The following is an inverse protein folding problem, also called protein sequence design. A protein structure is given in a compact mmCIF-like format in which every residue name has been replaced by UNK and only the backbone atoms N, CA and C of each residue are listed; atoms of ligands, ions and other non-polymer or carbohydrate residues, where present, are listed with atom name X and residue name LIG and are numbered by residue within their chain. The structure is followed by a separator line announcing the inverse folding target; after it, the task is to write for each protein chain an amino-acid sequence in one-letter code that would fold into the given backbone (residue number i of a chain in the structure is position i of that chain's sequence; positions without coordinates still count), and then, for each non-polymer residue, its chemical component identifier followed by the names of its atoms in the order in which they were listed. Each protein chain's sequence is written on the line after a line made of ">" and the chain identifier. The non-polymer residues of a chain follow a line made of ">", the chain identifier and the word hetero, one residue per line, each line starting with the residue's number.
data_IF_834478076397
#
_entry.id   IF_834478076397
#
_cell.length_a   1.000
_cell.length_b   1.000
_cell.length_c   1.000
_cell.angle_alpha   90.00
_cell.angle_beta   90.00
_cell.angle_gamma   90.00
#
_symmetry.space_group_name_H-M   'P 1'
#
loop_
_entity.id
_entity.type
_entity.pdbx_description
1 polymer ?
#
# COMPACT_ATOMS: atom_id res chain seq x y z
N UNK A 1 13.91 -22.42 -24.41
CA UNK A 1 12.96 -22.30 -22.66
C UNK A 1 12.52 -20.60 -23.13
N UNK A 2 11.16 -20.30 -23.16
CA UNK A 2 11.08 -19.07 -23.49
C UNK A 2 10.38 -18.43 -22.37
N UNK A 3 11.19 -17.64 -21.50
CA UNK A 3 10.60 -17.65 -19.98
C UNK A 3 9.73 -15.87 -20.04
N UNK A 4 8.60 -15.52 -19.25
CA UNK A 4 8.16 -14.86 -19.80
C UNK A 4 7.89 -13.87 -18.21
N UNK A 5 7.40 -12.49 -18.36
CA UNK A 5 7.23 -12.06 -17.29
C UNK A 5 6.18 -12.40 -16.67
N UNK A 6 5.85 -11.83 -14.96
CA UNK A 6 4.79 -12.46 -14.21
C UNK A 6 5.02 -14.19 -14.35
N UNK A 7 5.80 -15.04 -14.86
CA UNK A 7 5.74 -15.97 -14.00
C UNK A 7 6.30 -16.80 -12.89
N UNK A 8 5.97 -17.67 -12.10
CA UNK A 8 6.56 -18.07 -10.92
C UNK A 8 6.99 -19.31 -11.06
N UNK A 9 8.53 -19.37 -10.85
CA UNK A 9 9.36 -20.22 -10.76
C UNK A 9 9.38 -20.72 -9.47
N UNK A 10 9.82 -22.30 -9.04
CA UNK A 10 9.81 -22.60 -7.20
C UNK A 10 11.48 -23.43 -7.32
N UNK A 11 11.82 -23.50 -6.70
CA UNK A 11 12.64 -24.76 -6.50
C UNK A 11 12.75 -25.10 -5.08
N UNK A 12 12.97 -26.17 -4.86
CA UNK A 12 12.93 -27.74 -3.67
C UNK A 12 14.31 -27.00 -3.19
N UNK A 13 14.45 -26.76 -2.14
CA UNK A 13 15.73 -26.70 -1.38
C UNK A 13 15.70 -27.74 -0.06
N UNK A 14 16.73 -28.20 0.52
CA UNK A 14 16.74 -29.31 1.38
C UNK A 14 15.53 -29.15 2.56
N UNK A 15 15.24 -27.58 2.94
CA UNK A 15 14.68 -27.40 3.68
C UNK A 15 12.76 -27.02 3.77
N UNK A 16 12.98 -26.30 2.98
CA UNK A 16 11.67 -25.94 2.05
C UNK A 16 11.83 -25.40 0.89
N UNK A 17 10.60 -25.27 0.08
CA UNK A 17 9.85 -25.01 -1.12
C UNK A 17 10.06 -23.06 -1.44
N UNK A 18 10.91 -22.94 -2.37
CA UNK A 18 10.96 -21.29 -2.19
C UNK A 18 10.47 -21.14 -3.65
N UNK A 19 9.62 -20.15 -3.73
CA UNK A 19 9.01 -20.00 -4.51
C UNK A 19 9.27 -18.18 -5.36
N UNK A 20 9.67 -18.08 -6.74
CA UNK A 20 10.25 -16.62 -6.93
C UNK A 20 9.08 -16.22 -7.98
N UNK A 21 8.67 -14.79 -8.27
CA UNK A 21 7.96 -13.93 -9.24
C UNK A 21 9.41 -13.91 -10.52
N UNK A 22 9.01 -13.95 -11.67
CA UNK A 22 9.84 -12.94 -12.34
C UNK A 22 9.46 -11.71 -12.76
N UNK A 23 9.80 -11.08 -12.70
CA UNK A 23 9.95 -9.53 -12.62
C UNK A 23 10.12 -8.55 -13.85
N UNK A 24 11.42 -9.11 -14.84
CA UNK A 24 12.02 -8.89 -15.51
C UNK A 24 13.00 -10.06 -16.65
N UNK A 25 12.23 -9.93 -17.83
CA UNK A 25 13.13 -10.99 -19.19
C UNK A 25 14.15 -9.91 -19.36
N UNK A 26 15.22 -10.04 -20.19
CA UNK A 26 16.03 -10.06 -21.10
C UNK A 26 17.14 -10.85 -21.38
N UNK A 27 16.92 -10.62 -22.96
CA UNK A 27 17.82 -11.64 -24.10
C UNK A 27 18.46 -12.82 -23.17
N UNK A 28 18.94 -12.91 -22.33
CA UNK A 28 20.44 -13.64 -21.54
C UNK A 28 20.05 -13.67 -19.57
N UNK A 29 19.39 -13.00 -19.33
CA UNK A 29 19.16 -12.70 -18.17
C UNK A 29 17.60 -12.49 -17.60
N UNK A 30 17.45 -12.90 -16.48
CA UNK A 30 16.24 -12.87 -15.85
C UNK A 30 16.24 -12.73 -14.36
N UNK A 31 15.44 -11.42 -13.89
CA UNK A 31 15.55 -11.05 -12.50
C UNK A 31 14.23 -11.24 -11.83
N UNK A 32 14.56 -12.56 -10.77
CA UNK A 32 13.52 -13.18 -9.64
C UNK A 32 13.84 -12.45 -8.75
N UNK A 33 12.27 -12.32 -7.63
CA UNK A 33 12.04 -12.09 -7.15
C UNK A 33 11.49 -12.92 -5.48
N UNK A 34 12.37 -13.37 -4.92
CA UNK A 34 11.53 -14.06 -3.49
C UNK A 34 9.48 -13.22 -3.56
N UNK A 35 8.60 -14.45 -3.28
CA UNK A 35 7.60 -14.37 -2.68
C UNK A 35 7.34 -13.92 -1.57
N UNK A 36 7.99 -14.64 -1.03
CA UNK A 36 7.85 -14.21 0.93
C UNK A 36 9.04 -13.08 1.12
N UNK A 37 10.20 -12.82 0.45
CA UNK A 37 10.66 -11.54 0.84
C UNK A 37 10.94 -10.29 -0.68
N UNK A 38 10.02 -9.49 -0.13
CA UNK A 38 9.81 -8.98 -1.26
C UNK A 38 11.20 -7.75 -1.94
N UNK A 39 12.26 -7.98 -1.04
CA UNK A 39 13.35 -7.16 -0.93
C UNK A 39 14.81 -8.28 -1.49
N UNK A 40 14.16 -9.92 -1.42
CA UNK A 40 15.34 -10.34 -1.66
C UNK A 40 15.00 -10.47 -3.74
N UNK A 41 15.99 -9.97 -4.42
CA UNK A 41 15.67 -10.13 -5.59
C UNK A 41 17.29 -10.32 -6.20
N UNK A 42 17.07 -11.56 -7.01
CA UNK A 42 18.55 -11.37 -7.71
C UNK A 42 18.29 -11.79 -9.26
N UNK A 43 19.32 -11.77 -10.04
CA UNK A 43 19.73 -12.07 -11.62
C UNK A 43 19.84 -12.97 -12.37
N UNK A 44 19.72 -14.04 -12.39
CA UNK A 44 20.21 -15.19 -12.89
C UNK A 44 20.19 -15.17 -14.64
N UNK A 45 20.82 -16.19 -15.19
CA UNK A 45 20.61 -17.12 -16.77
C UNK A 45 19.94 -17.69 -16.59
N UNK A 46 19.21 -17.29 -17.88
CA UNK A 46 17.84 -18.51 -18.43
C UNK A 46 18.17 -19.87 -17.97
N UNK A 47 19.66 -19.98 -19.09
CA UNK A 47 20.29 -21.59 -18.75
C UNK A 47 20.79 -21.88 -17.34
N UNK A 48 20.89 -20.65 -16.09
CA UNK A 48 21.44 -21.30 -14.80
C UNK A 48 19.78 -21.61 -14.48
N UNK A 49 18.55 -21.00 -14.86
CA UNK A 49 17.62 -21.42 -14.37
C UNK A 49 17.03 -22.60 -14.62
N UNK A 50 17.48 -22.75 -15.91
CA UNK A 50 16.99 -24.48 -16.50
C UNK A 50 17.88 -25.44 -15.70
N UNK A 51 19.39 -24.87 -15.81
CA UNK A 51 20.15 -26.35 -15.54
C UNK A 51 20.30 -26.09 -13.27
N UNK A 52 19.73 -25.63 -13.05
CA UNK A 52 19.99 -25.15 -11.26
C UNK A 52 18.43 -25.84 -11.14
N UNK A 53 17.61 -26.63 -11.42
CA UNK A 53 16.31 -27.55 -11.24
C UNK A 53 15.35 -26.30 -10.44
N UNK A 54 15.31 -24.89 -11.36
CA UNK A 54 13.95 -24.32 -11.05
C UNK A 54 12.82 -24.74 -11.91
N UNK A 55 11.59 -25.29 -11.80
CA UNK A 55 10.49 -25.40 -12.00
C UNK A 55 9.87 -24.39 -12.58
N UNK A 56 9.07 -24.42 -13.61
CA UNK A 56 7.78 -23.68 -13.37
C UNK A 56 6.56 -23.86 -13.09
N UNK A 57 5.81 -23.04 -11.97
CA UNK A 57 4.86 -23.59 -11.52
C UNK A 57 3.28 -22.98 -12.22
N UNK A 58 3.90 -21.71 -12.44
CA UNK A 58 2.55 -21.00 -13.04
C UNK A 58 3.34 -20.23 -14.44
N UNK A 59 2.21 -20.50 -14.93
CA UNK A 59 2.51 -19.59 -16.30
C UNK A 59 2.05 -18.07 -16.67
N UNK A 60 0.54 -18.58 -16.27
CA UNK A 60 -0.79 -17.23 -15.64
C UNK A 60 -0.20 -16.02 -15.25
N UNK A 61 0.19 -14.86 -15.33
CA UNK A 61 0.18 -14.06 -14.39
C UNK A 61 -0.96 -13.67 -13.83
N UNK A 62 -1.45 -13.81 -12.42
CA UNK A 62 -2.83 -13.17 -11.98
C UNK A 62 -2.75 -11.87 -11.92
N UNK A 63 -1.80 -10.98 -12.59
CA UNK A 63 -1.61 -9.54 -12.81
C UNK A 63 -1.17 -9.24 -13.79
N UNK A 64 -2.47 -8.69 -14.85
CA UNK A 64 -1.79 -7.57 -15.87
C UNK A 64 -0.63 -6.49 -15.64
N UNK A 65 0.41 -7.39 -16.48
CA UNK A 65 1.70 -6.10 -16.22
C UNK A 65 1.47 -5.20 -17.18
N UNK A 66 0.30 -5.34 -18.19
CA UNK A 66 0.34 -4.08 -19.01
C UNK A 66 0.55 -2.40 -18.31
N UNK A 67 1.90 -2.16 -18.37
CA UNK A 67 1.65 -0.82 -17.97
C UNK A 67 0.43 0.25 -18.60
N UNK A 68 -0.52 0.11 -18.19
CA UNK A 68 -1.84 1.26 -18.85
C UNK A 68 -1.63 2.40 -19.20
N UNK A 69 -0.65 2.94 -20.38
CA UNK A 69 -0.80 4.56 -19.80
C UNK A 69 -1.51 5.46 -19.88
N UNK A 70 -1.61 6.05 -18.69
CA UNK A 70 -2.36 7.14 -18.44
C UNK A 70 -3.61 6.56 -17.17
N UNK A 71 -3.52 5.87 -16.43
CA UNK A 71 -4.42 6.38 -15.15
C UNK A 71 -3.96 7.49 -14.69
N UNK A 72 -4.44 8.36 -15.30
CA UNK A 72 -4.29 10.21 -14.40
C UNK A 72 -4.42 9.83 -13.21
N UNK A 73 -3.38 10.25 -11.55
CA UNK A 73 -3.87 10.00 -10.72
C UNK A 73 -5.20 10.92 -10.40
N UNK A 74 -6.31 10.07 -9.81
CA UNK A 74 -7.52 11.14 -9.98
C UNK A 74 -6.96 11.73 -8.99
N UNK A 75 -6.81 13.56 -9.20
CA UNK A 75 -6.86 14.12 -8.40
C UNK A 75 -7.83 13.88 -7.63
N UNK A 76 -8.06 14.05 -5.69
CA UNK A 76 -9.29 13.96 -5.12
C UNK A 76 -10.29 14.48 -5.60
N UNK A 77 -10.79 14.50 -6.54
CA UNK A 77 -12.23 14.74 -6.71
C UNK A 77 -13.18 14.71 -5.41
N UNK A 78 -13.17 15.25 -4.37
CA UNK A 78 -14.25 15.14 -3.51
C UNK A 78 -15.31 14.55 -4.13
N UNK A 79 -16.04 13.33 -3.11
CA UNK A 79 -16.95 12.64 -4.07
C UNK A 79 -18.29 13.67 -3.90
N UNK A 80 -18.98 13.77 -4.94
CA UNK A 80 -20.28 14.72 -4.90
C UNK A 80 -21.13 14.26 -3.75
N UNK A 81 -21.30 14.47 -2.88
CA UNK A 81 -22.14 14.12 -1.68
C UNK A 81 -23.24 13.32 -2.63
N UNK A 82 -23.92 12.45 -2.88
CA UNK A 82 -25.38 12.57 -3.00
C UNK A 82 -26.34 12.81 -1.80
N UNK A 83 -27.27 13.75 -2.76
CA UNK A 83 -28.21 14.67 -1.72
C UNK A 83 -28.98 14.19 -0.85
N UNK A 84 -29.06 12.58 -0.64
CA UNK A 84 -29.72 11.74 0.38
C UNK A 84 -29.11 11.73 1.77
N UNK A 85 -27.55 11.74 1.55
CA UNK A 85 -26.58 11.12 3.07
C UNK A 85 -26.87 12.58 3.80
N UNK A 86 -27.84 12.46 4.96
CA UNK A 86 -27.67 14.10 6.13
C UNK A 86 -26.63 13.07 6.53
N UNK A 87 -25.62 14.52 7.14
CA UNK A 87 -24.50 13.97 7.89
C UNK A 87 -24.66 14.45 9.39
N UNK A 88 -24.50 13.12 9.80
CA UNK A 88 -24.74 12.93 11.12
C UNK A 88 -22.99 13.25 12.32
N UNK A 89 -22.15 13.65 11.34
CA UNK A 89 -20.85 14.01 11.58
C UNK A 89 -20.26 15.73 11.44
N UNK A 90 -20.92 16.52 11.55
CA UNK A 90 -20.81 18.34 11.39
C UNK A 90 -21.10 18.44 13.11
N UNK A 91 -21.57 17.58 13.89
CA UNK A 91 -21.57 18.24 15.68
C UNK A 91 -19.74 18.04 15.74
N UNK A 92 -18.85 17.43 15.78
CA UNK A 92 -17.85 16.84 16.13
C UNK A 92 -16.64 17.54 15.29
N UNK A 93 -16.62 19.23 15.05
CA UNK A 93 -15.46 19.80 14.67
C UNK A 93 -15.65 21.17 15.94
N UNK A 94 -16.04 21.38 16.72
CA UNK A 94 -15.65 22.12 17.83
C UNK A 94 -14.70 22.72 17.96
N UNK A 95 -13.54 22.86 17.65
CA UNK A 95 -12.26 23.36 17.98
C UNK A 95 -12.21 24.80 18.66
N UNK A 96 -13.18 24.93 19.84
CA UNK A 96 -13.00 26.25 20.16
C UNK A 96 -11.33 26.41 20.91
N UNK A 97 -11.16 27.69 20.00
CA UNK A 97 -9.84 27.83 20.42
C UNK A 97 -10.11 28.86 21.94
N UNK A 98 -9.26 28.51 23.18
CA UNK A 98 -9.74 29.21 24.27
C UNK A 98 -9.52 30.52 24.28
N UNK A 99 -10.85 31.48 24.72
CA UNK A 99 -10.91 32.88 24.41
C UNK A 99 -9.48 33.57 25.47
N UNK A 100 -8.79 34.27 24.73
CA UNK A 100 -7.55 35.26 25.69
C UNK A 100 -8.32 35.74 27.02
N UNK A 101 -7.77 35.34 28.01
CA UNK A 101 -7.66 36.08 29.50
C UNK A 101 -7.82 37.51 29.42
N UNK A 102 -8.52 38.32 29.68
CA UNK A 102 -8.90 39.84 29.65
C UNK A 102 -9.01 39.75 31.27
N UNK A 103 -7.76 40.86 31.70
CA UNK A 103 -7.29 41.25 32.81
C UNK A 103 -8.20 42.28 32.96
N UNK A 104 -8.77 42.44 34.40
CA UNK A 104 -9.48 43.35 35.45
C UNK A 104 -11.26 43.20 35.12
N UNK A 105 -11.50 42.53 36.34
CA UNK A 105 -12.72 42.90 36.85
C UNK A 105 -12.38 43.30 38.23
N UNK A 106 -12.27 44.28 39.27
CA UNK A 106 -12.45 44.36 40.67
C UNK A 106 -13.89 44.06 40.94
N UNK A 107 -13.46 43.73 42.69
CA UNK A 107 -14.74 43.89 43.43
C UNK A 107 -16.17 43.84 43.60
N UNK A 108 -16.92 42.92 43.89
CA UNK A 108 -17.85 43.53 44.65
C UNK A 108 -18.50 41.73 45.49
N UNK A 109 -17.80 41.30 47.01
CA UNK A 109 -18.62 41.19 47.96
C UNK A 109 -20.07 42.20 48.23
N UNK A 110 -20.84 41.38 48.39
CA UNK A 110 -21.26 40.78 50.06
C UNK A 110 -22.43 39.77 49.78
N UNK A 111 -21.94 38.68 51.22
CA UNK A 111 -22.60 37.62 51.43
C UNK A 111 -24.28 37.74 51.67
N UNK A 112 -25.24 36.96 51.69
CA UNK A 112 -25.81 36.64 52.61
C UNK A 112 -26.96 35.71 52.22
N UNK A 113 -26.41 34.03 53.12
CA UNK A 113 -27.08 33.14 53.59
C UNK A 113 -27.68 32.88 54.89
N UNK A 114 -28.26 32.85 55.65
CA UNK A 114 -28.58 32.73 57.03
C UNK A 114 -29.69 31.47 56.75
N UNK A 115 -29.57 30.58 57.53
CA UNK A 115 -31.00 29.57 58.65
C UNK A 115 -31.95 30.68 58.91
#
# INVERSE_FOLDING_TARGET
>A
MDIYTGEIYGKQTANKFVMYNVLKVSKKNVTLQNIDNPLSLFETTTQKLADSGYICISKTPYISTEAHPNKRRQVSIKPKRCPRTIDFLEERADNQRPLPVQANLAFNDPGHVTP
#
